data_IF_044306561847
#
_entry.id   IF_044306561847
#
_cell.length_a   1.000
_cell.length_b   1.000
_cell.length_c   1.000
_cell.angle_alpha   90.00
_cell.angle_beta   90.00
_cell.angle_gamma   90.00
#
_symmetry.space_group_name_H-M   'P 1'
#
loop_
_entity.id
_entity.type
_entity.pdbx_description
1 polymer ?
#
# COMPACT_ATOMS: atom_id res chain seq x y z
N UNK A 1 -19.96 4.62 -15.08
CA UNK A 1 -18.53 4.21 -15.14
C UNK A 1 -17.87 3.57 -13.97
N UNK A 2 -17.35 2.82 -13.57
CA UNK A 2 -16.90 2.19 -12.04
C UNK A 2 -15.59 3.13 -11.78
N UNK A 3 -15.62 3.52 -10.58
CA UNK A 3 -14.33 4.50 -10.50
C UNK A 3 -13.70 3.77 -9.60
N UNK A 4 -12.07 3.31 -10.34
CA UNK A 4 -10.94 2.87 -9.94
C UNK A 4 -10.27 3.98 -9.00
N UNK A 5 -9.91 3.48 -7.66
CA UNK A 5 -9.45 4.49 -6.26
C UNK A 5 -8.05 4.14 -7.33
N UNK A 6 -7.35 5.48 -6.77
CA UNK A 6 -6.05 5.23 -6.67
C UNK A 6 -5.27 5.38 -5.54
N UNK A 7 -4.36 4.88 -5.01
CA UNK A 7 -3.33 5.20 -3.95
C UNK A 7 -2.31 5.04 -4.09
N UNK A 8 -1.00 5.29 -3.04
CA UNK A 8 0.05 6.04 -3.25
C UNK A 8 1.16 5.24 -1.75
N UNK A 9 2.17 4.82 -2.17
CA UNK A 9 2.95 4.73 -1.68
C UNK A 9 4.76 5.85 -1.38
N UNK A 10 4.74 6.68 -0.59
CA UNK A 10 6.45 7.49 -0.38
C UNK A 10 7.07 6.25 0.34
N UNK A 11 8.34 6.16 -0.62
CA UNK A 11 9.08 4.88 -0.01
C UNK A 11 10.77 5.70 -0.13
N UNK A 12 11.22 4.81 1.03
CA UNK A 12 12.42 5.50 1.19
C UNK A 12 13.83 4.01 1.33
N UNK A 13 14.95 4.48 0.94
CA UNK A 13 15.74 3.51 1.07
C UNK A 13 17.01 3.51 2.19
N UNK A 14 16.98 3.40 2.90
CA UNK A 14 18.45 3.12 4.11
C UNK A 14 18.30 4.71 4.95
N UNK A 15 16.76 4.62 5.03
CA UNK A 15 16.11 5.73 5.83
C UNK A 15 16.10 6.95 5.03
N UNK A 16 16.69 7.10 3.68
CA UNK A 16 16.81 8.28 2.65
C UNK A 16 15.64 8.44 2.18
N UNK A 17 14.65 9.69 1.47
CA UNK A 17 14.07 9.90 0.85
C UNK A 17 14.30 10.17 -0.57
N UNK A 18 15.52 10.35 -0.69
CA UNK A 18 16.52 10.92 -2.02
C UNK A 18 16.56 9.69 -2.93
N UNK A 19 15.54 9.80 -4.22
CA UNK A 19 15.91 9.16 -5.56
C UNK A 19 14.64 8.20 -5.65
N UNK A 20 13.46 7.71 -5.08
CA UNK A 20 12.98 6.57 -5.23
C UNK A 20 11.57 6.79 -5.63
N UNK A 21 11.27 8.41 -5.34
CA UNK A 21 9.78 8.72 -5.82
C UNK A 21 8.79 8.27 -5.29
N UNK A 22 7.56 8.38 -5.72
CA UNK A 22 6.48 7.79 -5.08
C UNK A 22 5.51 6.69 -6.33
N UNK A 23 5.56 5.63 -5.56
CA UNK A 23 4.44 4.68 -6.32
C UNK A 23 3.06 5.26 -6.57
N UNK A 24 2.59 5.10 -7.60
CA UNK A 24 0.77 5.72 -7.91
C UNK A 24 0.45 4.45 -8.54
N UNK A 25 -0.36 3.37 -7.90
CA UNK A 25 -0.99 2.43 -8.10
C UNK A 25 -3.01 2.67 -8.06
N UNK A 26 -3.54 2.30 -9.17
CA UNK A 26 -4.98 2.21 -9.66
C UNK A 26 -5.51 0.88 -9.10
N UNK A 27 -6.52 0.73 -8.28
CA UNK A 27 -6.84 -0.75 -7.89
C UNK A 27 -8.25 -0.51 -8.65
N UNK A 28 -8.43 -2.06 -9.07
CA UNK A 28 -9.45 -2.77 -10.13
C UNK A 28 -10.16 -2.71 -9.04
N UNK A 29 -10.85 -1.99 -8.62
CA UNK A 29 -12.04 -2.23 -7.63
C UNK A 29 -13.38 -2.60 -7.88
N UNK A 30 -13.66 -2.58 -9.68
CA UNK A 30 -14.60 -2.92 -10.75
C UNK A 30 -14.59 -4.31 -10.75
N UNK A 31 -13.58 -5.19 -10.69
CA UNK A 31 -12.96 -6.83 -11.02
C UNK A 31 -13.09 -6.97 -9.54
N UNK A 32 -12.31 -6.84 -8.83
CA UNK A 32 -11.49 -7.18 -7.29
C UNK A 32 -12.50 -6.03 -6.04
N UNK A 33 -13.29 -6.17 -5.77
CA UNK A 33 -13.95 -4.67 -4.73
C UNK A 33 -13.97 -5.23 -3.82
N UNK A 34 -13.92 -6.37 -2.97
CA UNK A 34 -13.40 -6.78 -1.67
C UNK A 34 -12.03 -6.55 -1.37
N UNK A 35 -11.00 -6.99 -2.33
CA UNK A 35 -8.87 -6.85 -2.48
C UNK A 35 -8.86 -5.11 -2.47
N UNK A 36 -9.72 -4.51 -3.43
CA UNK A 36 -9.15 -3.12 -3.69
C UNK A 36 -9.46 -2.46 -2.52
N UNK A 37 -10.78 -2.52 -1.87
CA UNK A 37 -11.58 -1.94 -0.45
C UNK A 37 -10.19 -2.56 0.66
N UNK A 38 -9.50 -3.41 0.47
CA UNK A 38 -8.84 -3.70 1.50
C UNK A 38 -7.45 -3.05 1.89
N UNK A 39 -7.12 -3.25 0.92
CA UNK A 39 -5.60 -2.79 0.22
C UNK A 39 -6.08 -0.89 0.56
N UNK A 40 -7.00 -0.42 -0.41
CA UNK A 40 -7.40 0.97 -0.03
C UNK A 40 -7.11 1.04 1.34
N UNK A 41 -8.10 0.64 1.75
CA UNK A 41 -8.14 1.34 3.63
C UNK A 41 -7.15 1.40 4.42
N UNK A 42 -6.26 -0.22 3.80
CA UNK A 42 -4.73 -0.06 4.31
C UNK A 42 -3.96 1.29 4.53
N UNK A 43 -4.12 1.80 2.69
CA UNK A 43 -3.24 2.81 2.16
C UNK A 43 -3.79 4.31 3.34
N UNK A 44 -5.14 4.28 3.63
CA UNK A 44 -5.68 5.44 4.25
C UNK A 44 -5.24 5.64 5.88
N UNK A 45 -5.13 4.17 6.45
CA UNK A 45 -5.39 4.12 7.57
C UNK A 45 -6.97 4.36 8.38
N UNK A 46 -7.96 3.95 7.72
CA UNK A 46 -9.09 4.97 8.22
C UNK A 46 -10.02 4.47 9.23
N UNK A 47 -9.39 2.98 8.66
CA UNK A 47 -10.24 1.86 9.83
C UNK A 47 -9.54 1.73 11.72
N UNK A 48 -8.93 2.70 11.57
CA UNK A 48 -8.08 2.63 13.24
C UNK A 48 -7.30 1.30 13.33
N UNK A 49 -7.99 1.15 15.07
CA UNK A 49 -7.19 0.18 14.92
C UNK A 49 -7.46 -1.37 14.87
N UNK A 50 -6.85 -2.45 14.89
CA UNK A 50 -6.93 -4.03 14.02
C UNK A 50 -7.12 -4.88 15.63
N UNK A 51 -7.37 -6.02 15.34
CA UNK A 51 -7.59 -6.85 16.66
C UNK A 51 -6.45 -7.17 17.13
N UNK A 52 -5.08 -7.26 16.28
CA UNK A 52 -4.17 -7.79 16.76
C UNK A 52 -3.19 -6.43 17.74
N UNK A 53 -4.34 -5.18 18.22
CA UNK A 53 -3.56 -4.11 18.78
C UNK A 53 -3.15 -3.19 17.95
N UNK A 54 -2.87 -3.29 17.00
CA UNK A 54 -1.59 -2.48 15.79
C UNK A 54 -2.71 -1.67 14.76
N UNK A 55 -2.42 -0.34 14.50
CA UNK A 55 -3.01 0.24 13.80
C UNK A 55 -3.07 -0.37 11.85
N UNK A 56 -4.03 -0.41 11.47
CA UNK A 56 -4.63 -0.59 10.36
C UNK A 56 -4.16 -0.15 8.90
N UNK A 57 -2.74 0.00 9.02
CA UNK A 57 -1.85 1.04 7.80
C UNK A 57 -0.79 0.69 7.25
N UNK A 58 -0.86 0.51 6.09
CA UNK A 58 1.09 0.64 5.60
C UNK A 58 2.23 1.63 6.19
N UNK A 59 1.83 2.59 6.25
CA UNK A 59 2.96 3.46 6.75
C UNK A 59 4.03 2.82 8.15
N UNK A 60 5.14 2.92 7.41
CA UNK A 60 5.88 2.60 8.31
C UNK A 60 6.36 1.16 8.36
N UNK A 61 5.68 0.47 7.53
CA UNK A 61 5.97 -1.03 6.99
C UNK A 61 6.97 -0.86 6.37
N UNK A 62 8.10 -2.27 5.96
CA UNK A 62 9.37 -2.58 4.95
C UNK A 62 8.77 -3.42 3.95
N UNK A 63 9.33 -3.42 2.51
CA UNK A 63 9.28 -4.35 1.56
C UNK A 63 10.27 -5.78 2.62
N UNK A 64 10.13 -6.24 2.95
CA UNK A 64 10.53 -7.43 4.06
C UNK A 64 11.27 -8.50 3.32
N UNK A 65 10.89 -8.78 1.44
CA UNK A 65 11.75 -9.40 0.95
C UNK A 65 11.96 -8.77 -0.26
N UNK A 66 13.14 -8.72 -0.79
CA UNK A 66 12.88 -8.31 -2.15
C UNK A 66 14.26 -9.56 -3.27
N UNK A 67 13.30 -9.84 -4.02
CA UNK A 67 13.96 -10.66 -4.97
C UNK A 67 14.12 -10.53 -6.40
N UNK A 68 15.48 -10.17 -6.60
CA UNK A 68 15.92 -9.59 -8.23
C UNK A 68 15.04 -10.57 -9.03
N UNK A 69 14.48 -9.84 -10.09
CA UNK A 69 14.01 -10.61 -11.32
C UNK A 69 12.85 -11.30 -10.79
N UNK A 70 11.95 -11.17 -9.76
CA UNK A 70 10.80 -11.03 -9.24
C UNK A 70 10.06 -10.34 -8.69
N UNK A 71 10.26 -10.17 -7.42
CA UNK A 71 9.19 -9.21 -7.07
C UNK A 71 9.33 -8.73 -5.22
N UNK A 72 8.73 -7.61 -5.15
CA UNK A 72 8.93 -6.55 -3.59
C UNK A 72 7.79 -7.13 -3.15
N UNK A 73 7.93 -7.66 -1.87
CA UNK A 73 6.47 -7.94 -0.76
C UNK A 73 7.37 -7.15 0.83
#
# INVERSE_FOLDING_TARGET
MSHRPKVFFDVTLGGKAAGLGRIVMELNADIVPKTAENFRALCTGEKGMGHSGKPLHYKGSKFHRVIPNFMLQ
#
